data_IF_325443995884
#
_entry.id   IF_325443995884
#
_cell.length_a   1.000
_cell.length_b   1.000
_cell.length_c   1.000
_cell.angle_alpha   90.00
_cell.angle_beta   90.00
_cell.angle_gamma   90.00
#
_symmetry.space_group_name_H-M   'P 1'
#
loop_
_entity.id
_entity.type
_entity.pdbx_description
1 polymer ?
#
# COMPACT_ATOMS: atom_id res chain seq x y z
N UNK A 1 -15.61 -2.32 9.06
CA UNK A 1 -14.23 -2.78 8.59
C UNK A 1 -13.37 -2.04 9.07
N UNK A 2 -12.34 -2.95 9.76
CA UNK A 2 -10.84 -2.69 10.70
C UNK A 2 -10.16 -2.10 9.07
N UNK A 3 -9.52 -0.73 9.72
CA UNK A 3 -8.94 -0.15 8.19
C UNK A 3 -7.20 0.44 9.45
N UNK A 4 -6.31 0.15 9.13
CA UNK A 4 -5.01 0.44 9.20
C UNK A 4 -3.57 0.99 8.51
N UNK A 5 -2.66 1.47 8.56
CA UNK A 5 -1.87 1.93 8.09
C UNK A 5 -0.43 1.47 8.95
N UNK A 6 0.66 1.81 8.04
CA UNK A 6 1.96 1.21 8.51
C UNK A 6 3.05 1.88 7.31
N UNK A 7 3.35 3.14 7.72
CA UNK A 7 4.82 3.49 7.07
C UNK A 7 5.72 2.10 7.64
N UNK A 8 6.28 1.22 6.61
CA UNK A 8 7.25 0.36 6.60
C UNK A 8 8.41 1.16 6.72
N UNK A 9 9.13 1.60 6.38
CA UNK A 9 10.25 2.36 5.69
C UNK A 9 11.12 0.68 5.19
N UNK A 10 11.12 1.00 4.01
CA UNK A 10 11.09 -0.53 2.83
C UNK A 10 9.99 -1.95 3.39
N UNK A 11 9.76 -1.86 2.65
CA UNK A 11 8.48 -2.88 2.90
C UNK A 11 9.96 -4.45 2.52
N UNK A 12 10.48 -4.47 2.06
CA UNK A 12 11.71 -6.02 1.65
C UNK A 12 12.22 -6.23 3.15
N UNK A 13 12.43 -5.21 3.79
CA UNK A 13 13.34 -5.31 5.32
C UNK A 13 11.88 -5.66 6.47
N UNK A 14 10.83 -5.00 6.31
CA UNK A 14 9.62 -5.28 7.05
C UNK A 14 8.56 -6.41 6.77
N UNK A 15 8.98 -7.21 5.13
CA UNK A 15 7.62 -7.79 5.19
C UNK A 15 7.31 -9.05 5.94
N UNK A 16 8.52 -9.89 6.95
CA UNK A 16 7.91 -11.09 7.75
C UNK A 16 7.21 -10.51 8.40
N UNK A 17 7.44 -9.05 9.28
CA UNK A 17 6.85 -8.21 10.60
C UNK A 17 5.47 -7.72 10.12
N UNK A 18 5.34 -7.36 8.85
CA UNK A 18 4.31 -7.17 8.19
C UNK A 18 3.41 -8.59 7.84
N UNK A 19 3.47 -9.51 7.33
CA UNK A 19 2.92 -10.97 7.15
C UNK A 19 2.20 -11.42 8.23
N UNK A 20 3.06 -11.32 9.84
CA UNK A 20 2.72 -11.98 10.75
C UNK A 20 1.34 -11.08 11.29
N UNK A 21 1.68 -9.76 11.18
CA UNK A 21 0.98 -8.87 11.64
C UNK A 21 -0.39 -8.91 11.15
N UNK A 22 -0.55 -9.07 9.75
CA UNK A 22 -1.48 -9.60 9.28
C UNK A 22 -2.29 -10.70 9.65
N UNK A 23 -1.86 -11.57 9.88
CA UNK A 23 -2.21 -13.03 10.47
C UNK A 23 -3.08 -12.69 11.55
N UNK A 24 -1.97 -12.06 12.42
CA UNK A 24 -2.75 -12.26 13.96
C UNK A 24 -3.71 -10.84 13.71
N UNK A 25 -3.77 -10.54 13.39
CA UNK A 25 -4.96 -8.94 13.18
C UNK A 25 -5.56 -8.86 12.59
N UNK A 26 -5.69 -9.83 11.33
CA UNK A 26 -6.89 -9.99 10.16
C UNK A 26 -7.74 -8.51 9.76
N UNK A 27 -6.85 -7.83 9.95
CA UNK A 27 -7.77 -5.96 9.21
C UNK A 27 -8.22 -6.60 8.09
N UNK A 28 -9.12 -5.30 7.50
CA UNK A 28 -9.99 -5.88 6.18
C UNK A 28 -9.11 -4.80 5.39
N UNK A 29 -8.11 -4.12 5.78
CA UNK A 29 -7.30 -3.10 4.80
C UNK A 29 -6.16 -2.65 5.71
N UNK A 30 -4.92 -2.87 4.60
CA UNK A 30 -3.69 -2.28 5.62
C UNK A 30 -3.37 -1.23 4.42
N UNK A 31 -2.77 0.24 5.11
CA UNK A 31 -2.20 1.12 3.76
C UNK A 31 -0.81 1.09 4.21
N UNK A 32 -0.19 0.47 3.03
CA UNK A 32 1.77 0.66 2.95
C UNK A 32 2.06 1.79 2.65
N UNK A 33 2.83 2.79 3.27
CA UNK A 33 3.87 3.78 2.81
C UNK A 33 5.17 3.65 2.86
N UNK A 34 5.95 4.19 2.21
CA UNK A 34 7.44 4.23 2.24
C UNK A 34 7.85 2.58 1.88
N UNK A 35 7.22 1.83 0.86
CA UNK A 35 7.61 0.86 -0.05
C UNK A 35 8.68 0.50 -0.12
N UNK A 36 10.01 1.30 -0.97
CA UNK A 36 10.76 1.76 -1.23
C UNK A 36 11.19 0.32 -2.36
N UNK A 37 10.16 -0.07 -2.69
CA UNK A 37 10.73 -0.96 -4.52
C UNK A 37 9.56 -0.54 -5.02
N UNK A 38 10.19 -0.94 -6.42
CA UNK A 38 8.75 -0.58 -7.96
C UNK A 38 7.99 -1.93 -7.85
N UNK A 39 6.84 -1.31 -8.56
CA UNK A 39 5.92 -2.32 -8.71
C UNK A 39 6.31 -3.57 -8.69
N UNK A 40 7.32 -4.17 -9.87
CA UNK A 40 7.38 -5.17 -10.22
C UNK A 40 8.23 -6.24 -9.05
N UNK A 41 8.68 -5.76 -7.95
CA UNK A 41 9.28 -6.28 -7.32
C UNK A 41 8.14 -6.58 -5.66
N UNK A 42 7.36 -5.85 -5.71
CA UNK A 42 6.58 -6.29 -4.98
C UNK A 42 5.78 -7.91 -4.55
N UNK A 43 5.63 -7.98 -3.02
CA UNK A 43 5.71 -9.66 -3.29
C UNK A 43 4.03 -9.61 -3.85
N UNK A 44 3.40 -10.16 -4.34
CA UNK A 44 2.24 -10.12 -4.31
C UNK A 44 1.74 -11.33 -3.77
N UNK A 45 2.53 -12.37 -3.90
CA UNK A 45 2.41 -13.94 -3.53
C UNK A 45 2.43 -13.99 -2.50
N UNK A 46 3.42 -13.49 -1.55
CA UNK A 46 3.18 -13.57 -0.31
C UNK A 46 1.72 -12.87 0.65
N UNK A 47 1.53 -11.63 -0.25
CA UNK A 47 0.01 -11.44 0.70
C UNK A 47 -1.01 -12.53 0.42
N UNK A 48 -0.71 -12.74 -1.25
CA UNK A 48 -2.09 -13.30 -1.69
C UNK A 48 -2.01 -15.32 -0.74
N UNK A 49 -1.14 -15.44 -0.18
CA UNK A 49 -0.78 -16.49 0.84
C UNK A 49 -1.74 -16.87 1.78
N UNK A 50 -1.54 -15.71 2.44
CA UNK A 50 -2.14 -14.77 3.68
C UNK A 50 -3.67 -14.59 3.42
N UNK A 51 -4.54 -14.71 2.01
CA UNK A 51 -5.72 -14.02 1.71
C UNK A 51 -5.91 -13.07 1.68
N UNK A 52 -4.80 -12.41 1.46
CA UNK A 52 -5.13 -10.44 0.74
C UNK A 52 -4.67 -10.40 -0.65
N UNK A 53 -5.41 -9.43 -1.53
CA UNK A 53 -4.62 -8.78 -2.63
C UNK A 53 -4.35 -7.24 -2.33
N UNK A 54 -3.52 -7.10 -3.42
CA UNK A 54 -2.33 -5.70 -3.21
C UNK A 54 -2.89 -4.92 -4.32
N UNK A 55 -2.87 -3.70 -4.23
CA UNK A 55 -3.06 -2.35 -5.80
C UNK A 55 -1.91 -1.45 -4.79
N UNK A 56 -0.84 -1.50 -6.04
CA UNK A 56 0.37 -1.00 -5.57
C UNK A 56 1.03 0.37 -6.57
N UNK A 57 1.37 1.45 -5.91
CA UNK A 57 2.32 2.20 -6.48
C UNK A 57 3.00 2.36 -5.89
N UNK A 58 4.44 1.89 -6.62
CA UNK A 58 5.22 1.57 -6.43
C UNK A 58 6.75 2.61 -6.87
N UNK A 59 7.58 3.17 -6.31
CA UNK A 59 8.92 3.58 -6.59
C UNK A 59 10.24 2.60 -6.27
N UNK A 60 11.19 2.87 -6.42
CA UNK A 60 12.52 2.52 -5.86
C UNK A 60 12.92 2.91 -5.28
N UNK A 61 13.76 2.61 -4.51
CA UNK A 61 14.44 3.45 -3.42
C UNK A 61 14.14 4.72 -2.47
N UNK A 62 12.78 5.10 -2.73
CA UNK A 62 12.10 5.89 -2.09
C UNK A 62 10.35 5.68 -2.09
N UNK A 63 9.44 6.46 -1.10
CA UNK A 63 8.41 6.36 -1.17
C UNK A 63 7.70 5.34 -1.28
N UNK A 64 6.84 4.95 -2.34
CA UNK A 64 5.41 4.06 -2.98
C UNK A 64 4.62 3.76 -1.95
N UNK A 65 3.62 3.37 -2.46
CA UNK A 65 2.21 3.15 -1.10
C UNK A 65 1.64 2.58 -1.96
N UNK A 66 0.97 1.07 -1.04
CA UNK A 66 0.31 0.08 -1.51
C UNK A 66 -1.04 0.43 -0.36
N UNK A 67 -2.31 -0.25 -1.17
CA UNK A 67 -3.28 -0.99 -0.22
C UNK A 67 -3.29 -2.42 -0.54
N UNK A 68 -3.24 -3.08 1.06
CA UNK A 68 -3.67 -4.36 1.16
C UNK A 68 -4.87 -4.65 1.65
N UNK A 69 -5.62 -5.45 1.11
CA UNK A 69 -7.09 -6.08 1.17
C UNK A 69 -7.38 -7.39 1.29
N UNK A 70 -8.12 -7.50 2.22
CA UNK A 70 -9.08 -9.29 2.35
C UNK A 70 -10.11 -9.09 0.99
N UNK A 71 -10.68 -8.10 0.56
CA UNK A 71 -11.29 -8.01 -0.65
C UNK A 71 -10.91 -7.05 -1.93
N UNK A 72 -10.51 -7.53 -3.00
CA UNK A 72 -9.75 -7.03 -4.40
C UNK A 72 -10.50 -5.69 -4.42
N UNK A 73 -9.38 -4.96 -4.93
CA UNK A 73 -9.76 -3.26 -5.24
C UNK A 73 -10.13 -3.20 -6.60
N UNK A 74 -10.75 -2.02 -6.73
CA UNK A 74 -11.37 -1.64 -8.20
C UNK A 74 -11.27 -0.23 -7.90
N UNK A 75 -11.56 0.54 -9.65
CA UNK A 75 -10.97 1.57 -10.04
C UNK A 75 -10.11 2.58 -8.92
N UNK A 76 -8.49 1.54 -9.37
CA UNK A 76 -7.69 1.83 -8.99
C UNK A 76 -6.66 3.10 -9.69
N UNK A 77 -6.44 4.50 -8.83
CA UNK A 77 -5.95 5.54 -9.60
C UNK A 77 -4.47 5.72 -8.90
N UNK A 78 -3.53 5.51 -9.83
CA UNK A 78 -2.46 5.39 -9.01
C UNK A 78 -1.86 7.60 -9.39
N UNK A 79 -1.48 8.08 -8.42
CA UNK A 79 -0.97 9.45 -8.63
C UNK A 79 -2.18 10.61 -8.63
N UNK A 80 -1.72 11.87 -8.52
CA UNK A 80 -3.05 12.45 -8.80
C UNK A 80 -2.95 13.22 -10.63
N UNK A 81 -3.96 13.09 -11.34
CA UNK A 81 -3.97 13.00 -12.34
C UNK A 81 -3.99 14.46 -12.99
N UNK A 82 -4.13 15.71 -11.81
CA UNK A 82 -3.78 17.06 -12.11
C UNK A 82 -2.45 17.91 -11.89
N UNK A 83 -1.86 16.63 -11.16
CA UNK A 83 -0.41 17.16 -10.68
C UNK A 83 0.76 16.44 -11.36
N UNK A 84 1.44 16.89 -11.79
CA UNK A 84 2.44 16.42 -12.11
C UNK A 84 3.62 15.76 -11.20
N UNK A 85 3.43 14.55 -10.72
CA UNK A 85 4.20 14.00 -9.47
C UNK A 85 5.32 12.77 -9.52
N UNK A 86 6.51 12.82 -9.57
CA UNK A 86 7.37 12.18 -10.22
C UNK A 86 7.28 10.87 -8.73
N UNK A 87 7.05 11.20 -7.59
CA UNK A 87 7.33 10.73 -6.52
C UNK A 87 6.00 9.77 -6.12
N UNK A 88 5.83 8.62 -6.34
CA UNK A 88 4.86 7.33 -6.26
C UNK A 88 4.04 7.86 -4.60
N UNK A 89 3.54 8.70 -4.22
CA UNK A 89 3.12 9.00 -2.67
C UNK A 89 1.37 8.88 -2.82
N UNK A 90 0.85 8.56 -3.79
CA UNK A 90 -0.89 8.69 -3.29
C UNK A 90 -1.34 6.94 -4.49
N UNK A 91 -2.31 6.59 -3.68
CA UNK A 91 -3.30 5.51 -4.31
C UNK A 91 -4.35 5.44 -3.88
N UNK A 92 -5.45 5.43 -4.58
CA UNK A 92 -6.56 5.37 -4.58
C UNK A 92 -7.54 4.27 -5.36
N UNK A 93 -8.15 3.56 -4.38
CA UNK A 93 -9.46 2.36 -4.84
C UNK A 93 -10.73 2.24 -4.05
N UNK A 94 -11.36 1.26 -4.95
CA UNK A 94 -12.71 1.37 -4.14
C UNK A 94 -12.13 -0.49 -3.48
N UNK A 95 -12.60 -0.20 -2.47
CA UNK A 95 -12.81 -1.40 -1.75
C UNK A 95 -14.35 -2.08 -1.35
N UNK A 96 -14.99 -2.62 -1.88
CA UNK A 96 -16.36 -3.01 -1.48
C UNK A 96 -17.15 -1.75 -1.83
N UNK A 97 -17.73 -0.74 -0.92
CA UNK A 97 -18.71 0.47 -1.10
C UNK A 97 -17.68 1.27 -0.57
N UNK A 98 -16.19 1.18 -0.37
CA UNK A 98 -15.34 2.41 0.34
C UNK A 98 -14.69 2.72 -0.78
N UNK A 99 -13.82 4.05 -0.57
CA UNK A 99 -12.87 4.51 -1.43
C UNK A 99 -11.76 4.90 -0.66
N UNK A 100 -10.99 3.97 -0.60
CA UNK A 100 -9.62 4.61 0.48
C UNK A 100 -8.57 5.51 -0.78
N UNK A 101 -8.29 6.55 -0.09
CA UNK A 101 -7.04 6.98 -0.31
C UNK A 101 -5.77 7.15 0.43
N UNK A 102 -4.84 7.05 -0.32
CA UNK A 102 -3.35 6.83 0.67
C UNK A 102 -2.31 7.30 -0.19
N UNK A 103 -2.02 8.44 0.66
CA UNK A 103 -1.16 9.52 0.53
C UNK A 103 -0.04 9.72 1.41
N UNK A 104 1.33 9.90 0.88
CA UNK A 104 2.67 9.66 1.64
C UNK A 104 2.66 11.40 1.39
N UNK A 105 3.01 11.63 3.12
CA UNK A 105 3.13 13.53 3.42
C UNK A 105 4.17 13.61 2.50
N UNK A 106 4.55 14.96 1.99
CA UNK A 106 5.86 15.35 1.62
C UNK A 106 6.86 15.60 2.70
N UNK A 107 8.14 15.56 2.42
CA UNK A 107 9.00 15.48 2.92
C UNK A 107 9.39 16.95 3.57
N UNK A 108 8.73 18.35 3.07
CA UNK A 108 8.76 19.20 4.00
C UNK A 108 7.58 18.95 5.50
N UNK A 109 6.66 18.28 5.58
CA UNK A 109 6.22 18.12 6.53
C UNK A 109 6.82 17.87 7.58
N UNK A 110 7.84 17.29 7.56
CA UNK A 110 8.69 17.40 8.77
C UNK A 110 9.18 17.82 9.98
#
# INVERSE_FOLDING_TARGET
MKIASWNVNSLKVRLPAVLSWLKTYQVDVLALQELKLANEFFPYEAFANIGYHAVVNGQKTYNGVAIVSKTPCTEVIRDNPYLSDRQKRMICANIGEIRQLISMPSMERL
#
